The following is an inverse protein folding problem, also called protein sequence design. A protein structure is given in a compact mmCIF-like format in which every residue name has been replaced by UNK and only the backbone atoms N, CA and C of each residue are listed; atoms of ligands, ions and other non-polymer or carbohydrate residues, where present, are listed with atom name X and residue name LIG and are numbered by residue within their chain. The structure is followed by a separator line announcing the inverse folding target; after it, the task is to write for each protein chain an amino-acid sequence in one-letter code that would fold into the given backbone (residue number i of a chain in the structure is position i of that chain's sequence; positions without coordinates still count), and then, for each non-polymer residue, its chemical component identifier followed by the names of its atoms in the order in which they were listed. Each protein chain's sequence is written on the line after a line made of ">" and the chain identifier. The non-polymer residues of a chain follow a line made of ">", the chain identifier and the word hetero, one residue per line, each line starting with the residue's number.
data_IF_478675122513
#
_entry.id   IF_478675122513
#
_cell.length_a   1.000
_cell.length_b   1.000
_cell.length_c   1.000
_cell.angle_alpha   90.00
_cell.angle_beta   90.00
_cell.angle_gamma   90.00
#
_symmetry.space_group_name_H-M   'P 1'
#
loop_
_entity.id
_entity.type
_entity.pdbx_description
1 polymer ?
#
# COMPACT_ATOMS: atom_id res chain seq x y z
N UNK A 1 0.45 17.63 9.44
CA UNK A 1 0.38 15.88 8.46
C UNK A 1 1.00 15.59 8.67
N UNK A 2 0.80 13.99 9.09
CA UNK A 2 1.79 13.09 9.15
C UNK A 2 1.67 12.54 8.16
N UNK A 3 2.81 12.54 7.37
CA UNK A 3 3.44 11.18 6.33
C UNK A 3 3.38 10.00 7.24
N UNK A 4 2.37 9.40 6.53
CA UNK A 4 2.08 7.72 7.09
C UNK A 4 2.89 6.60 6.01
N UNK A 5 4.05 6.70 6.39
CA UNK A 5 4.67 5.49 5.78
C UNK A 5 3.95 4.26 5.57
N UNK A 6 3.05 3.24 4.77
CA UNK A 6 2.33 2.18 4.86
C UNK A 6 3.35 1.39 4.09
N UNK A 7 3.67 0.29 5.08
CA UNK A 7 4.23 -0.90 4.35
C UNK A 7 3.35 -1.89 4.45
N UNK A 8 3.00 -2.58 2.88
CA UNK A 8 2.48 -3.30 2.66
C UNK A 8 3.59 -5.15 1.89
N UNK A 9 3.59 -5.89 2.50
CA UNK A 9 3.28 -6.89 2.28
C UNK A 9 3.22 -7.42 0.65
N UNK A 10 4.41 -7.70 0.25
CA UNK A 10 3.92 -8.12 -1.81
C UNK A 10 5.15 -9.50 -2.26
N UNK A 11 4.63 -10.25 -2.90
CA UNK A 11 5.19 -10.87 -3.13
C UNK A 11 6.53 -10.81 -4.24
N UNK A 12 7.31 -11.46 -4.11
CA UNK A 12 8.75 -11.34 -5.00
C UNK A 12 8.36 -10.99 -6.59
N UNK A 13 7.03 -11.51 -6.95
CA UNK A 13 6.89 -11.94 -8.28
C UNK A 13 6.15 -10.46 -8.58
N UNK A 14 5.69 -10.00 -7.44
CA UNK A 14 4.59 -8.89 -7.67
C UNK A 14 5.43 -7.79 -8.02
N UNK A 15 6.89 -7.85 -6.80
CA UNK A 15 7.86 -6.66 -7.01
C UNK A 15 8.85 -6.76 -7.95
N UNK A 16 9.14 -7.65 -8.91
CA UNK A 16 9.60 -7.77 -10.14
C UNK A 16 9.06 -7.43 -11.08
N UNK A 17 7.37 -7.48 -11.13
CA UNK A 17 6.55 -6.97 -12.06
C UNK A 17 6.52 -5.11 -11.84
N UNK A 18 6.38 -4.99 -10.63
CA UNK A 18 6.34 -3.43 -10.54
C UNK A 18 7.38 -2.92 -10.75
N UNK A 19 9.09 -3.51 -10.24
CA UNK A 19 10.39 -3.06 -10.94
C UNK A 19 10.65 -2.42 -12.63
N UNK A 20 9.94 -3.41 -13.14
CA UNK A 20 10.08 -3.52 -14.21
C UNK A 20 8.64 -2.78 -15.01
N UNK A 21 7.50 -2.68 -14.32
CA UNK A 21 6.16 -2.08 -14.58
C UNK A 21 5.97 -0.98 -14.20
N UNK A 22 6.66 0.48 -13.75
CA UNK A 22 5.63 1.23 -12.78
C UNK A 22 4.37 1.33 -12.92
N UNK A 23 3.39 1.29 -13.85
CA UNK A 23 2.15 1.85 -14.08
C UNK A 23 1.68 0.40 -13.79
N UNK A 24 2.08 -1.22 -13.75
CA UNK A 24 1.80 -1.78 -13.44
C UNK A 24 0.83 -1.98 -11.71
N UNK A 25 1.41 -1.05 -11.18
CA UNK A 25 1.55 -0.79 -9.59
C UNK A 25 0.03 -0.09 -9.31
N UNK A 26 -0.40 0.59 -10.44
CA UNK A 26 -1.51 1.22 -9.87
C UNK A 26 -2.58 1.19 -9.74
N UNK A 27 -3.17 -0.17 -9.94
CA UNK A 27 -4.18 -0.86 -9.64
C UNK A 27 -3.82 -1.20 -8.27
N UNK A 28 -2.84 -1.79 -7.90
CA UNK A 28 -2.20 -1.91 -6.71
C UNK A 28 -2.55 -1.03 -5.52
N UNK A 29 -2.01 -0.08 -5.87
CA UNK A 29 -2.01 1.26 -5.24
C UNK A 29 -3.76 1.76 -5.06
N UNK A 30 -4.45 1.36 -5.99
CA UNK A 30 -5.55 1.57 -6.16
C UNK A 30 -6.50 1.10 -5.03
N UNK A 31 -6.21 -0.13 -4.85
CA UNK A 31 -7.08 -1.12 -4.10
C UNK A 31 -5.90 -1.00 -2.57
N UNK A 32 -4.64 -0.60 -2.30
CA UNK A 32 -4.48 -0.22 -1.19
C UNK A 32 -5.22 0.52 -0.56
N UNK A 33 -5.07 1.94 -1.49
CA UNK A 33 -5.91 3.29 -0.83
C UNK A 33 -7.82 2.88 -0.47
N UNK A 34 -8.28 1.76 -0.94
CA UNK A 34 -9.70 1.55 -0.48
C UNK A 34 -9.92 0.42 0.85
N UNK A 35 -8.66 0.46 1.19
CA UNK A 35 -8.62 -0.53 2.42
C UNK A 35 -8.67 -2.23 2.08
N UNK A 36 -8.16 -2.79 1.02
CA UNK A 36 -8.80 -3.96 0.19
C UNK A 36 -7.46 -4.99 0.95
N UNK A 37 -6.55 -3.89 1.07
CA UNK A 37 -5.01 -5.09 1.18
C UNK A 37 -4.98 -4.89 2.78
N UNK A 38 -5.24 -4.63 3.61
CA UNK A 38 -4.79 -3.87 5.05
C UNK A 38 -4.58 -5.00 5.61
N UNK A 39 -5.42 -6.64 5.10
CA UNK A 39 -4.03 -7.93 5.50
C UNK A 39 -3.13 -8.10 5.25
N UNK A 40 -2.79 -7.41 4.47
CA UNK A 40 -0.99 -7.33 3.82
C UNK A 40 -0.31 -6.55 4.28
N UNK A 41 -0.66 -5.79 5.15
CA UNK A 41 0.08 -4.36 5.99
C UNK A 41 0.84 -5.18 7.10
N UNK A 42 2.03 -4.98 6.69
CA UNK A 42 3.39 -5.52 7.92
C UNK A 42 3.35 -4.40 8.76
N UNK A 43 2.97 -2.82 8.87
CA UNK A 43 3.18 -2.12 9.85
C UNK A 43 1.58 -1.67 10.21
N UNK A 44 0.89 -1.76 10.40
CA UNK A 44 -0.31 -1.76 11.45
C UNK A 44 -0.47 -0.17 11.67
N UNK A 45 -1.44 0.60 10.72
CA UNK A 45 -1.47 2.46 10.92
C UNK A 45 -1.74 2.60 12.36
N UNK A 46 -1.37 3.31 12.87
CA UNK A 46 -2.01 4.16 14.19
C UNK A 46 -3.19 4.53 14.37
N UNK A 47 -3.68 4.55 15.02
CA UNK A 47 -5.31 4.77 15.28
C UNK A 47 -5.88 5.83 14.16
N UNK A 48 -4.77 6.94 13.83
CA UNK A 48 -4.87 8.01 12.87
C UNK A 48 -4.84 7.79 11.46
N UNK A 49 -5.05 6.58 11.24
CA UNK A 49 -4.93 6.78 10.05
C UNK A 49 -5.85 7.32 8.27
N UNK A 50 -4.89 8.60 8.52
CA UNK A 50 -5.81 9.70 7.35
C UNK A 50 -6.64 9.72 7.52
N UNK A 51 -7.75 10.40 8.67
CA UNK A 51 -9.19 10.68 8.51
C UNK A 51 -8.53 12.54 7.82
N UNK A 52 -8.94 12.82 7.16
CA UNK A 52 -8.87 14.18 6.02
C UNK A 52 -10.26 14.48 7.65
N UNK A 53 -9.51 15.47 8.52
CA UNK A 53 -10.64 16.21 8.79
C UNK A 53 -11.14 17.62 8.42
#
# INVERSE_FOLDING_TARGET
>A
MVDYEEYYEIDRKTFDLFRCDPDAALPFVARCRKRELDELLIVRPGANRGTAI
#
